data_IF_162771854499
#
_entry.id   IF_162771854499
#
_cell.length_a   1.000
_cell.length_b   1.000
_cell.length_c   1.000
_cell.angle_alpha   90.00
_cell.angle_beta   90.00
_cell.angle_gamma   90.00
#
_symmetry.space_group_name_H-M   'P 1'
#
loop_
_entity.id
_entity.type
_entity.pdbx_description
1 polymer ?
#
# COMPACT_ATOMS: atom_id res chain seq x y z
N UNK A 1 -3.20 -19.46 6.24
CA UNK A 1 -3.78 -18.96 7.88
C UNK A 1 -2.42 -18.80 9.01
N UNK A 2 -2.15 -17.52 9.31
CA UNK A 2 -0.96 -17.24 10.13
C UNK A 2 -1.63 -17.85 11.61
N UNK A 3 -1.10 -18.91 11.88
CA UNK A 3 -1.54 -19.27 13.08
C UNK A 3 -0.96 -18.21 13.79
N UNK A 4 -2.22 -17.23 14.70
CA UNK A 4 -1.26 -16.65 15.38
C UNK A 4 -0.99 -17.71 16.95
N UNK A 5 0.51 -17.28 17.44
CA UNK A 5 1.08 -17.91 18.74
C UNK A 5 0.55 -16.85 19.90
N UNK A 6 -0.38 -16.99 20.73
CA UNK A 6 -0.57 -16.43 21.75
C UNK A 6 0.54 -16.73 22.51
N UNK A 7 0.88 -17.62 22.84
CA UNK A 7 1.98 -18.47 24.02
C UNK A 7 2.76 -18.26 23.71
N UNK A 8 4.08 -17.74 24.64
CA UNK A 8 5.71 -17.98 24.48
C UNK A 8 6.12 -19.10 24.76
N UNK A 9 7.36 -19.50 24.47
CA UNK A 9 8.12 -20.61 25.08
C UNK A 9 7.76 -21.45 25.83
N UNK A 10 7.44 -20.70 27.31
CA UNK A 10 6.97 -21.24 28.36
C UNK A 10 5.68 -21.08 29.24
N UNK A 11 4.86 -21.12 27.64
CA UNK A 11 3.46 -21.71 27.68
C UNK A 11 2.74 -20.67 28.37
N UNK A 12 3.52 -19.33 28.69
CA UNK A 12 2.77 -17.99 29.14
C UNK A 12 2.03 -17.06 28.34
N UNK A 13 0.77 -16.55 28.66
CA UNK A 13 0.85 -15.36 26.85
C UNK A 13 1.94 -14.29 26.84
N UNK A 14 1.86 -14.30 25.56
CA UNK A 14 2.52 -13.06 25.05
C UNK A 14 1.81 -11.93 25.19
N UNK A 15 2.82 -10.58 25.19
CA UNK A 15 2.07 -9.15 25.32
C UNK A 15 0.90 -9.41 24.29
N UNK A 16 1.01 -9.89 22.93
CA UNK A 16 -0.38 -9.51 22.42
C UNK A 16 -1.54 -10.55 22.35
N UNK A 17 -1.03 -11.91 23.34
CA UNK A 17 -2.16 -12.69 23.45
C UNK A 17 -2.77 -11.77 24.78
N UNK A 18 -1.86 -11.05 25.73
CA UNK A 18 -2.17 -10.73 26.61
C UNK A 18 -3.20 -9.10 26.68
N UNK A 19 -2.73 -8.49 25.62
CA UNK A 19 -3.69 -7.42 24.92
C UNK A 19 -4.73 -7.83 25.03
N UNK A 20 -4.77 -8.76 23.32
CA UNK A 20 -5.81 -9.33 22.85
C UNK A 20 -7.22 -9.97 23.84
N UNK A 21 -6.59 -10.58 25.33
CA UNK A 21 -7.34 -10.79 26.07
C UNK A 21 -8.37 -9.59 26.79
N UNK A 22 -7.74 -8.57 27.01
CA UNK A 22 -7.81 -7.41 28.01
C UNK A 22 -8.78 -6.86 26.87
N UNK A 23 -8.57 -6.54 25.30
CA UNK A 23 -9.70 -5.56 24.85
C UNK A 23 -10.93 -6.40 24.71
N UNK A 24 -10.70 -7.85 25.03
CA UNK A 24 -12.54 -9.26 24.63
C UNK A 24 -12.79 -8.51 26.20
N UNK A 25 -12.25 -8.09 26.89
CA UNK A 25 -12.81 -7.74 28.28
C UNK A 25 -13.29 -6.58 28.02
N UNK A 26 -12.71 -5.06 27.28
CA UNK A 26 -13.21 -3.72 27.32
C UNK A 26 -14.34 -3.83 26.09
N UNK A 27 -14.34 -4.80 25.36
CA UNK A 27 -15.43 -5.10 24.16
C UNK A 27 -17.17 -6.03 24.62
N UNK A 28 -16.81 -6.27 25.94
CA UNK A 28 -17.84 -7.24 26.45
C UNK A 28 -18.09 -8.54 25.67
N UNK A 29 -16.57 -8.81 25.08
CA UNK A 29 -16.87 -10.09 24.20
C UNK A 29 -15.77 -11.19 24.61
N UNK A 30 -15.66 -11.37 26.23
CA UNK A 30 -14.63 -12.84 26.08
C UNK A 30 -14.92 -13.81 25.20
N UNK A 31 -16.12 -14.12 25.18
CA UNK A 31 -16.38 -15.79 24.41
C UNK A 31 -16.12 -15.50 23.10
N UNK A 32 -15.43 -13.93 22.24
CA UNK A 32 -15.49 -14.07 21.16
C UNK A 32 -13.79 -14.56 21.24
N UNK A 33 -12.82 -15.07 22.43
CA UNK A 33 -11.60 -15.82 22.09
C UNK A 33 -11.59 -17.01 21.76
N UNK A 34 -10.85 -17.66 21.68
CA UNK A 34 -9.94 -18.83 21.29
C UNK A 34 -10.46 -19.76 22.46
N UNK A 35 -10.87 -20.84 22.85
CA UNK A 35 -11.24 -21.63 23.92
C UNK A 35 -9.58 -21.72 24.65
N UNK A 36 -8.87 -22.20 24.13
CA UNK A 36 -7.77 -22.39 24.44
C UNK A 36 -7.05 -21.25 25.53
N UNK A 37 -7.21 -19.91 25.18
CA UNK A 37 -6.54 -19.02 25.29
C UNK A 37 -7.54 -18.53 26.52
N UNK A 38 -8.87 -19.03 26.59
CA UNK A 38 -9.40 -18.26 27.68
C UNK A 38 -9.39 -19.37 29.02
N UNK A 39 -9.50 -20.88 28.74
CA UNK A 39 -9.44 -21.81 29.41
C UNK A 39 -7.72 -21.79 29.73
N UNK A 40 -6.49 -20.72 29.51
CA UNK A 40 -5.61 -20.66 29.83
C UNK A 40 -5.23 -19.46 31.06
N UNK A 41 -5.86 -18.29 30.28
CA UNK A 41 -5.77 -16.91 31.66
C UNK A 41 -6.71 -17.84 33.13
N UNK A 42 -7.33 -18.59 33.01
CA UNK A 42 -8.55 -19.58 34.15
C UNK A 42 -7.68 -20.13 34.55
N UNK A 43 -6.40 -20.89 34.20
CA UNK A 43 -5.70 -21.45 35.09
C UNK A 43 -4.51 -21.32 35.40
N UNK A 44 -3.75 -19.86 34.81
CA UNK A 44 -2.19 -20.03 34.95
C UNK A 44 -2.33 -18.11 35.84
N UNK A 45 -2.46 -18.19 36.83
CA UNK A 45 -1.95 -17.22 38.00
C UNK A 45 -1.05 -16.25 37.46
N UNK A 46 -0.12 -16.35 36.78
CA UNK A 46 0.84 -15.50 36.21
C UNK A 46 0.34 -14.65 35.29
N UNK A 47 -0.66 -15.33 34.34
CA UNK A 47 -1.16 -14.19 32.85
C UNK A 47 -2.29 -13.71 34.11
N UNK A 48 -2.80 -14.04 34.83
CA UNK A 48 -4.10 -13.28 35.43
C UNK A 48 -3.72 -12.15 36.24
N UNK A 49 -2.68 -12.50 36.60
CA UNK A 49 -2.19 -11.25 36.91
C UNK A 49 -2.13 -9.71 36.06
N UNK A 50 -1.09 -9.98 34.82
CA UNK A 50 -0.95 -9.63 33.78
C UNK A 50 -1.98 -8.76 33.24
N UNK A 51 -3.04 -9.79 32.93
CA UNK A 51 -4.51 -9.21 32.43
C UNK A 51 -4.90 -8.03 33.05
N UNK A 52 -5.40 -8.49 34.61
CA UNK A 52 -5.42 -7.15 35.34
C UNK A 52 -4.91 -6.88 35.53
N UNK A 53 -3.47 -6.18 35.46
CA UNK A 53 -2.83 -5.30 35.73
C UNK A 53 -2.71 -4.05 34.45
N UNK A 54 -2.61 -5.13 33.21
CA UNK A 54 -2.99 -4.32 32.22
C UNK A 54 -4.69 -3.45 32.00
N UNK A 55 -5.39 -4.50 31.87
CA UNK A 55 -6.70 -3.63 32.36
C UNK A 55 -6.57 -2.31 33.06
N UNK A 56 -6.39 -2.66 34.87
CA UNK A 56 -6.63 -1.41 35.30
C UNK A 56 -5.51 -0.12 34.95
N UNK A 57 -4.31 -0.47 33.98
CA UNK A 57 -3.91 1.05 33.43
C UNK A 57 -4.29 0.76 32.03
N UNK A 58 -4.97 0.68 31.31
CA UNK A 58 -5.73 1.05 30.12
C UNK A 58 -7.05 1.93 30.84
N UNK A 59 -7.74 1.69 32.01
CA UNK A 59 -9.03 2.46 32.50
C UNK A 59 -8.65 3.77 32.93
N UNK A 60 -7.28 3.52 33.66
CA UNK A 60 -6.77 4.88 34.35
C UNK A 60 -6.46 5.57 33.23
N UNK A 61 -6.08 5.49 31.93
CA UNK A 61 -6.05 6.20 30.61
C UNK A 61 -6.99 6.89 29.59
N UNK A 62 -8.08 6.85 30.13
CA UNK A 62 -9.15 7.15 29.72
C UNK A 62 -9.62 5.86 28.34
N UNK A 63 -9.02 4.82 28.07
CA UNK A 63 -8.92 3.92 27.17
C UNK A 63 -10.16 4.02 26.42
N UNK A 64 -10.67 4.30 25.46
CA UNK A 64 -11.77 3.90 24.65
C UNK A 64 -11.82 3.06 23.65
N UNK A 65 -12.15 2.05 23.35
CA UNK A 65 -11.99 0.88 22.44
C UNK A 65 -12.55 1.21 20.97
N UNK A 66 -11.55 1.24 19.73
CA UNK A 66 -11.86 1.90 18.94
C UNK A 66 -12.42 0.41 17.75
N UNK A 67 -13.75 1.06 17.28
CA UNK A 67 -13.86 0.22 16.32
C UNK A 67 -13.73 0.31 14.94
N UNK A 68 -13.81 -0.36 14.13
CA UNK A 68 -13.87 -2.10 14.15
C UNK A 68 -12.50 -2.28 14.63
N UNK A 69 -12.42 -3.53 15.55
CA UNK A 69 -11.44 -4.17 15.86
C UNK A 69 -10.52 -5.27 15.45
N UNK A 70 -9.41 -5.53 15.00
CA UNK A 70 -9.20 -6.00 13.88
C UNK A 70 -9.16 -7.44 14.31
N UNK A 71 -9.28 -8.11 15.40
CA UNK A 71 -10.04 -9.12 15.72
C UNK A 71 -11.44 -10.03 15.56
N UNK A 72 -11.95 -9.05 16.44
CA UNK A 72 -13.30 -9.23 16.62
C UNK A 72 -14.23 -8.48 15.39
N UNK A 73 -14.30 -7.80 15.11
CA UNK A 73 -14.60 -7.53 13.87
C UNK A 73 -13.99 -7.92 12.59
N UNK A 74 -13.07 -8.49 12.23
CA UNK A 74 -13.11 -9.22 10.95
C UNK A 74 -14.17 -10.90 11.47
N UNK A 75 -15.31 -10.48 11.12
CA UNK A 75 -16.28 -11.33 10.78
C UNK A 75 -15.52 -12.57 10.06
N UNK A 76 -15.94 -13.82 11.10
CA UNK A 76 -15.53 -15.07 10.26
C UNK A 76 -16.36 -14.88 8.78
N UNK A 77 -15.70 -14.41 7.93
CA UNK A 77 -16.27 -14.48 6.29
C UNK A 77 -16.26 -16.03 6.37
N UNK A 78 -17.28 -16.35 6.74
CA UNK A 78 -17.75 -17.27 6.50
C UNK A 78 -17.83 -17.32 5.16
N UNK A 79 -16.64 -18.44 3.72
CA UNK A 79 -16.91 -18.03 2.39
C UNK A 79 -18.55 -18.09 2.46
N UNK A 80 -18.80 -16.55 2.23
CA UNK A 80 -20.27 -16.27 1.64
C UNK A 80 -20.26 -17.21 0.56
N UNK A 81 -21.64 -18.30 0.62
CA UNK A 81 -21.31 -19.58 -0.39
C UNK A 81 -21.54 -19.14 -1.94
N UNK A 82 -20.57 -19.53 -2.77
CA UNK A 82 -19.85 -19.07 -3.68
C UNK A 82 -20.71 -19.14 -4.77
N UNK A 83 -22.20 -19.91 -4.76
CA UNK A 83 -23.10 -20.46 -5.36
C UNK A 83 -24.15 -19.48 -6.24
N UNK A 84 -24.09 -18.14 -5.43
CA UNK A 84 -25.07 -17.34 -6.01
C UNK A 84 -24.64 -16.33 -7.03
N UNK A 85 -23.29 -16.30 -7.37
CA UNK A 85 -23.01 -15.45 -8.33
C UNK A 85 -22.83 -16.35 -9.76
N UNK A 86 -22.48 -17.25 -9.88
CA UNK A 86 -21.99 -17.88 -11.13
C UNK A 86 -23.67 -18.55 -12.12
N UNK A 87 -24.30 -17.96 -11.73
CA UNK A 87 -25.86 -18.45 -12.47
C UNK A 87 -25.92 -17.34 -13.47
N UNK A 88 -25.41 -15.58 -13.26
CA UNK A 88 -25.64 -14.33 -13.61
C UNK A 88 -24.74 -14.24 -14.95
N UNK A 89 -23.52 -14.80 -14.67
CA UNK A 89 -22.29 -14.35 -15.48
C UNK A 89 -22.74 -15.54 -16.91
N UNK A 90 -22.74 -16.71 -16.62
CA UNK A 90 -22.94 -17.77 -17.75
C UNK A 90 -24.22 -17.38 -18.96
N UNK A 91 -24.93 -16.71 -18.14
CA UNK A 91 -26.21 -16.60 -19.27
C UNK A 91 -25.46 -15.01 -20.05
N UNK A 92 -24.89 -14.23 -19.23
CA UNK A 92 -23.98 -13.21 -20.40
C UNK A 92 -23.29 -13.47 -20.89
N UNK A 93 -22.42 -14.61 -21.11
CA UNK A 93 -21.59 -15.13 -21.81
C UNK A 93 -22.09 -16.10 -23.19
N UNK A 94 -23.06 -16.50 -23.16
CA UNK A 94 -24.10 -17.17 -23.95
C UNK A 94 -24.74 -16.30 -24.98
N UNK A 95 -24.79 -15.09 -24.60
CA UNK A 95 -25.39 -13.77 -25.28
C UNK A 95 -24.79 -13.00 -26.19
N UNK A 96 -23.15 -12.93 -25.36
CA UNK A 96 -22.07 -12.69 -26.41
C UNK A 96 -21.89 -13.11 -27.04
N UNK A 97 -21.71 -14.32 -27.13
CA UNK A 97 -21.09 -15.70 -28.22
C UNK A 97 -22.40 -15.26 -29.41
N UNK A 98 -23.45 -15.61 -29.13
CA UNK A 98 -24.58 -15.41 -30.03
C UNK A 98 -24.59 -14.47 -30.86
N UNK A 99 -24.37 -13.03 -29.86
CA UNK A 99 -24.73 -11.77 -31.07
C UNK A 99 -23.14 -11.77 -31.39
N UNK A 100 -21.75 -11.93 -31.34
CA UNK A 100 -20.54 -12.01 -31.93
C UNK A 100 -20.63 -13.01 -32.87
N UNK A 101 -20.83 -14.18 -32.98
CA UNK A 101 -21.04 -15.23 -34.19
C UNK A 101 -22.00 -14.68 -34.88
N UNK A 102 -23.02 -13.71 -34.89
CA UNK A 102 -24.11 -13.14 -36.23
C UNK A 102 -23.63 -11.75 -36.60
N UNK A 103 -22.62 -11.35 -36.27
CA UNK A 103 -22.30 -10.59 -36.22
C UNK A 103 -20.91 -10.86 -37.30
N UNK A 104 -20.28 -11.61 -37.08
CA UNK A 104 -19.18 -12.13 -37.74
C UNK A 104 -19.77 -12.49 -38.93
N UNK A 105 -20.84 -13.67 -38.80
CA UNK A 105 -21.64 -14.34 -39.76
C UNK A 105 -22.20 -13.30 -41.20
N UNK A 106 -22.67 -11.87 -40.83
CA UNK A 106 -22.93 -11.15 -41.51
C UNK A 106 -21.99 -10.19 -42.35
N UNK A 107 -20.64 -9.72 -41.39
CA UNK A 107 -19.41 -9.22 -42.00
C UNK A 107 -18.48 -9.65 -42.60
N UNK A 108 -18.54 -11.16 -43.08
CA UNK A 108 -17.50 -11.68 -43.84
C UNK A 108 -17.68 -11.68 -45.29
N UNK A 109 -17.54 -10.41 -45.70
CA UNK A 109 -17.64 -10.51 -47.32
C UNK A 109 -16.79 -8.79 -47.24
N UNK A 110 -15.83 -8.51 -46.77
CA UNK A 110 -14.67 -7.90 -47.36
C UNK A 110 -14.08 -8.25 -47.89
N UNK A 111 -13.65 -7.87 -49.62
CA UNK A 111 -12.52 -9.03 -50.69
C UNK A 111 -11.03 -7.69 -50.41
N UNK A 112 -10.25 -9.05 -49.91
CA UNK A 112 -8.78 -9.44 -49.53
C UNK A 112 -8.23 -7.97 -50.18
N UNK A 113 -7.32 -6.85 -49.27
CA UNK A 113 -6.40 -5.73 -50.00
C UNK A 113 -5.21 -6.31 -50.58
N UNK A 114 -5.30 -6.24 -52.44
CA UNK A 114 -4.27 -6.86 -53.09
C UNK A 114 -2.95 -6.28 -52.69
N UNK A 115 -2.34 -6.74 -52.11
CA UNK A 115 -1.07 -6.71 -51.20
C UNK A 115 0.07 -6.28 -52.78
N UNK A 116 0.73 -5.00 -52.49
CA UNK A 116 1.64 -4.58 -53.48
C UNK A 116 3.03 -5.85 -53.35
N UNK A 117 3.97 -5.75 -54.53
CA UNK A 117 4.66 -6.69 -54.67
C UNK A 117 6.18 -6.32 -53.98
N UNK A 118 6.33 -6.96 -52.72
CA UNK A 118 7.71 -7.06 -52.01
C UNK A 118 8.98 -6.85 -52.70
N UNK A 119 9.92 -5.96 -53.00
CA UNK A 119 10.85 -5.73 -53.27
C UNK A 119 12.06 -5.96 -52.24
N UNK A 120 12.49 -7.63 -52.69
CA UNK A 120 13.68 -7.59 -51.50
C UNK A 120 14.98 -7.57 -52.29
N UNK A 121 15.20 -6.33 -51.72
CA UNK A 121 16.77 -5.96 -51.45
C UNK A 121 17.61 -6.23 -50.54
N UNK A 122 18.44 -7.20 -50.67
CA UNK A 122 19.59 -7.80 -50.23
C UNK A 122 20.86 -7.04 -50.25
N UNK A 123 21.77 -6.90 -48.81
CA UNK A 123 22.94 -6.26 -49.28
C UNK A 123 23.27 -7.00 -47.71
N UNK A 124 23.69 -7.73 -47.41
CA UNK A 124 24.69 -7.55 -46.40
C UNK A 124 26.12 -6.32 -46.83
N UNK A 125 26.24 -5.47 -45.73
CA UNK A 125 27.78 -6.52 -45.67
C UNK A 125 28.26 -6.41 -43.53
N UNK A 126 28.58 -7.28 -43.57
CA UNK A 126 29.55 -7.63 -42.16
C UNK A 126 30.15 -6.11 -41.94
N UNK A 127 29.98 -6.35 -40.73
CA UNK A 127 31.00 -5.19 -39.89
C UNK A 127 30.43 -5.79 -38.52
N UNK A 128 32.00 -6.68 -38.39
CA UNK A 128 32.38 -7.45 -36.74
C UNK A 128 32.70 -5.81 -35.82
N UNK A 129 32.21 -4.74 -35.50
CA UNK A 129 31.71 -4.11 -34.65
C UNK A 129 32.17 -4.70 -33.13
N UNK A 130 33.04 -4.38 -32.40
CA UNK A 130 33.05 -5.11 -31.21
C UNK A 130 31.88 -4.54 -30.76
N UNK A 131 30.76 -4.94 -29.82
CA UNK A 131 30.13 -5.11 -29.12
C UNK A 131 30.21 -4.38 -27.60
N UNK A 132 30.97 -3.17 -27.90
CA UNK A 132 30.93 -2.48 -26.60
C UNK A 132 29.54 -2.24 -25.54
N UNK A 133 29.96 -2.82 -24.02
CA UNK A 133 28.58 -3.44 -23.77
C UNK A 133 27.29 -2.22 -23.44
N UNK A 134 26.89 -2.38 -24.35
CA UNK A 134 26.04 -1.64 -24.03
C UNK A 134 25.52 -1.30 -22.77
N UNK A 135 25.55 -0.33 -22.05
CA UNK A 135 25.08 -0.17 -20.70
C UNK A 135 23.23 -0.35 -20.41
N UNK A 136 23.31 -1.56 -20.42
CA UNK A 136 22.18 -1.95 -19.55
C UNK A 136 21.32 -0.55 -19.11
N UNK A 137 20.20 -0.23 -20.48
CA UNK A 137 19.52 0.57 -20.13
C UNK A 137 18.75 -0.07 -18.81
N UNK A 138 18.74 0.96 -17.69
CA UNK A 138 17.97 0.44 -16.39
C UNK A 138 16.79 0.23 -16.56
N UNK A 139 16.33 -0.80 -16.37
CA UNK A 139 15.27 -1.39 -16.16
C UNK A 139 14.11 -0.20 -15.85
N UNK A 140 13.22 0.18 -16.64
CA UNK A 140 12.23 1.16 -15.91
C UNK A 140 11.40 0.85 -14.77
N UNK A 141 11.28 -0.92 -14.92
CA UNK A 141 10.46 -1.56 -13.56
C UNK A 141 11.55 -0.80 -12.49
N UNK A 142 12.65 -0.36 -12.27
CA UNK A 142 13.64 -0.36 -11.01
C UNK A 142 13.65 1.07 -10.36
N UNK A 143 12.60 1.83 -11.25
CA UNK A 143 12.71 2.99 -11.11
C UNK A 143 11.11 3.25 -9.74
N UNK A 144 10.38 2.07 -10.21
CA UNK A 144 9.18 2.17 -9.27
C UNK A 144 9.33 1.10 -8.16
N UNK A 145 10.44 0.50 -7.63
CA UNK A 145 10.40 -0.20 -6.52
C UNK A 145 10.59 0.14 -5.39
N UNK A 146 9.02 0.03 -4.63
CA UNK A 146 8.88 1.03 -3.05
C UNK A 146 10.57 1.36 -2.07
N UNK A 147 10.75 1.68 -1.31
CA UNK A 147 12.11 2.08 -0.29
C UNK A 147 10.75 1.45 0.75
N UNK A 148 11.61 0.61 1.40
CA UNK A 148 10.85 -0.20 2.74
C UNK A 148 10.60 0.87 3.87
N UNK A 149 12.12 1.35 4.34
CA UNK A 149 11.73 2.39 5.07
C UNK A 149 10.98 3.72 4.66
N UNK A 150 10.70 4.03 4.03
CA UNK A 150 10.19 5.51 3.28
C UNK A 150 8.45 5.17 3.77
N UNK A 151 8.20 3.37 2.93
CA UNK A 151 6.60 3.27 3.00
C UNK A 151 6.41 3.00 4.17
N UNK A 152 6.85 2.57 5.31
CA UNK A 152 6.51 2.21 6.47
C UNK A 152 6.13 3.75 7.02
N UNK A 153 6.91 4.48 6.83
CA UNK A 153 6.62 5.87 7.23
C UNK A 153 5.57 6.46 6.59
N UNK A 154 5.48 6.57 5.44
CA UNK A 154 4.38 6.68 4.65
C UNK A 154 2.77 6.16 5.17
N UNK A 155 2.78 4.74 5.99
CA UNK A 155 1.80 4.43 6.33
C UNK A 155 1.27 4.33 7.91
N UNK A 156 2.51 4.95 8.68
CA UNK A 156 2.53 5.67 10.26
C UNK A 156 1.73 6.43 10.34
N UNK A 157 1.02 7.36 9.84
CA UNK A 157 0.31 8.24 10.15
C UNK A 157 0.41 9.01 11.19
N UNK A 158 1.29 10.11 11.05
CA UNK A 158 1.97 11.31 12.08
C UNK A 158 0.44 11.64 13.14
N UNK A 159 0.65 11.10 14.15
CA UNK A 159 -0.22 11.84 15.55
C UNK A 159 -0.56 13.50 14.85
N UNK A 160 -2.05 13.71 15.94
CA UNK A 160 -2.41 15.17 15.70
C UNK A 160 -1.46 15.97 15.48
N UNK A 161 -1.54 17.28 15.27
CA UNK A 161 -0.30 18.43 15.30
C UNK A 161 0.54 17.89 14.47
N UNK A 162 0.70 17.58 13.37
CA UNK A 162 1.60 16.79 11.83
C UNK A 162 1.10 17.65 10.95
N UNK A 163 1.73 18.74 10.01
CA UNK A 163 1.20 19.14 8.76
C UNK A 163 0.53 17.34 7.54
N UNK A 164 -0.44 17.96 7.53
CA UNK A 164 -1.56 17.43 6.70
C UNK A 164 -1.48 17.49 5.23
N UNK A 165 -1.22 16.25 4.42
CA UNK A 165 -0.59 16.77 3.03
C UNK A 165 -2.03 16.55 2.51
N UNK A 166 -2.50 17.77 1.53
CA UNK A 166 -3.26 18.33 0.35
C UNK A 166 -3.35 17.72 -0.73
N UNK A 167 -1.99 17.63 -1.07
CA UNK A 167 -1.03 17.45 -2.55
C UNK A 167 0.49 17.20 -2.44
N UNK A 168 0.68 16.52 -3.60
CA UNK A 168 0.58 15.31 -4.51
C UNK A 168 -0.40 14.13 -3.49
N UNK A 169 -1.68 13.72 -3.49
CA UNK A 169 -2.69 12.37 -2.92
C UNK A 169 -1.18 11.63 -3.01
N UNK A 170 -1.17 10.15 -1.85
CA UNK A 170 -0.43 9.31 -2.03
C UNK A 170 -1.21 8.24 -3.43
N UNK A 171 -0.02 7.87 -4.18
CA UNK A 171 -0.18 6.88 -5.50
C UNK A 171 -0.69 8.43 -6.46
N UNK A 172 -0.92 9.87 -6.85
CA UNK A 172 -1.21 10.45 -7.96
C UNK A 172 -0.21 10.22 -8.64
N UNK A 173 -0.44 9.97 -9.67
CA UNK A 173 0.37 10.25 -11.13
C UNK A 173 0.57 12.10 -11.40
N UNK A 174 1.65 12.68 -11.42
CA UNK A 174 1.85 13.99 -11.43
C UNK A 174 3.00 14.09 -12.82
N UNK A 175 2.97 15.25 -13.11
CA UNK A 175 3.81 16.18 -14.31
C UNK A 175 4.58 17.07 -13.80
N UNK A 176 5.66 17.63 -13.66
CA UNK A 176 6.14 18.31 -13.83
C UNK A 176 5.26 19.98 -14.02
N UNK A 177 5.21 21.21 -13.84
CA UNK A 177 5.82 21.32 -12.64
C UNK A 177 4.88 20.39 -11.27
N UNK A 178 5.81 19.77 -9.90
CA UNK A 178 4.83 19.20 -9.06
C UNK A 178 4.68 20.45 -8.02
N UNK A 179 3.53 20.31 -7.76
CA UNK A 179 2.79 21.27 -6.68
C UNK A 179 2.77 20.44 -5.13
N UNK A 180 3.16 20.83 -4.69
CA UNK A 180 3.14 20.77 -2.90
C UNK A 180 2.04 21.11 -2.37
N UNK A 181 1.19 20.60 -1.26
CA UNK A 181 0.54 21.38 -0.34
C UNK A 181 0.27 20.45 0.99
N UNK A 182 -0.41 21.25 1.66
CA UNK A 182 -0.28 21.02 3.47
C UNK A 182 -1.12 21.93 4.31
N UNK A 183 -1.43 21.45 5.18
CA UNK A 183 -2.09 22.43 6.22
C UNK A 183 -0.79 22.19 7.75
N UNK A 184 -1.20 23.28 7.91
CA UNK A 184 -0.53 23.74 9.83
C UNK A 184 1.08 23.64 9.66
N UNK A 185 1.86 23.59 8.81
CA UNK A 185 3.55 23.44 8.53
C UNK A 185 3.78 24.84 9.80
N UNK A 186 5.01 24.03 10.37
CA UNK A 186 5.62 25.31 11.08
C UNK A 186 6.24 26.48 9.50
N UNK A 187 6.78 27.14 10.57
CA UNK A 187 7.01 28.65 9.68
C UNK A 187 8.57 28.46 8.88
N UNK A 188 8.88 27.52 9.58
CA UNK A 188 10.40 27.23 8.91
C UNK A 188 10.30 25.45 8.73
N UNK A 189 10.14 24.99 7.69
CA UNK A 189 10.32 24.32 7.15
C UNK A 189 11.28 23.66 6.30
N UNK A 190 11.54 22.62 6.08
CA UNK A 190 12.27 22.24 5.46
C UNK A 190 11.84 20.62 4.44
N UNK A 191 11.60 21.01 2.99
CA UNK A 191 11.07 20.09 1.99
C UNK A 191 12.39 19.28 1.36
N UNK A 192 12.32 18.26 1.14
CA UNK A 192 13.12 17.11 0.46
C UNK A 192 12.61 16.52 -0.37
N UNK A 193 13.12 16.13 -1.45
CA UNK A 193 12.19 14.78 -2.81
C UNK A 193 13.62 14.22 -2.70
N UNK A 194 13.34 12.78 -2.56
CA UNK A 194 14.19 11.56 -2.55
C UNK A 194 13.83 10.41 -3.96
N UNK A 195 14.66 10.05 -4.45
CA UNK A 195 14.40 8.81 -5.18
C UNK A 195 14.01 7.47 -4.39
N UNK A 196 13.46 6.64 -4.72
CA UNK A 196 13.30 5.03 -4.60
C UNK A 196 14.41 4.23 -4.07
N UNK A 197 15.81 5.29 -4.44
CA UNK A 197 16.93 4.54 -3.77
C UNK A 197 17.51 5.64 -3.31
N UNK A 198 16.87 6.16 -2.25
CA UNK A 198 17.34 7.29 -1.01
C UNK A 198 18.56 8.51 -1.94
N UNK A 199 18.12 9.02 -2.67
CA UNK A 199 19.12 9.26 -3.28
C UNK A 199 17.93 11.04 -3.43
N UNK A 200 18.89 11.95 -2.91
CA UNK A 200 18.20 13.43 -2.67
C UNK A 200 18.33 13.95 -4.18
N UNK A 201 17.20 13.92 -4.47
CA UNK A 201 17.04 14.60 -5.98
C UNK A 201 16.41 16.50 -5.58
N UNK A 202 16.32 17.03 -4.57
CA UNK A 202 15.92 18.42 -4.83
C UNK A 202 15.33 18.21 -2.72
N UNK A 203 16.49 19.95 -2.41
CA UNK A 203 16.01 19.93 -1.06
C UNK A 203 15.36 21.59 -1.19
N UNK A 204 14.69 22.19 -0.34
CA UNK A 204 14.34 23.54 -0.39
C UNK A 204 13.89 23.78 1.16
N UNK A 205 14.02 24.73 1.49
CA UNK A 205 13.11 25.60 2.27
C UNK A 205 11.77 26.20 2.07
N UNK A 206 10.44 25.78 2.80
CA UNK A 206 9.94 26.37 2.54
C UNK A 206 9.19 27.08 3.88
N UNK A 207 8.35 28.03 3.31
CA UNK A 207 7.87 29.05 4.35
C UNK A 207 5.94 28.90 3.47
N UNK A 208 5.22 28.55 4.88
CA UNK A 208 3.74 28.34 4.24
C UNK A 208 3.12 27.52 4.16
N UNK A 209 1.96 27.06 3.52
CA UNK A 209 1.43 25.73 3.13
C UNK A 209 1.56 24.89 1.93
N UNK A 210 2.69 26.23 0.73
CA UNK A 210 2.76 25.12 -0.39
C UNK A 210 4.04 25.09 -1.11
N UNK A 211 4.46 24.71 -1.52
CA UNK A 211 5.77 24.40 -2.42
C UNK A 211 5.64 24.37 -3.62
N UNK A 212 6.37 24.83 -5.04
CA UNK A 212 6.35 24.40 -6.62
C UNK A 212 7.41 23.69 -6.71
N UNK A 213 7.90 22.83 -6.74
CA UNK A 213 9.40 21.97 -7.67
C UNK A 213 9.12 22.03 -9.19
N UNK A 214 10.15 22.98 -9.87
CA UNK A 214 9.56 22.88 -11.08
C UNK A 214 11.00 22.38 -11.88
N UNK A 215 12.12 21.66 -11.36
CA UNK A 215 13.04 20.70 -11.86
C UNK A 215 12.38 19.87 -12.33
N UNK A 216 13.35 19.36 -13.67
CA UNK A 216 13.04 17.76 -14.36
C UNK A 216 13.48 16.75 -13.38
N UNK A 217 12.13 15.73 -13.43
CA UNK A 217 12.38 14.37 -12.53
C UNK A 217 12.06 13.13 -14.24
N UNK A 218 12.71 12.61 -13.78
CA UNK A 218 12.71 11.35 -14.69
C UNK A 218 11.79 10.57 -14.19
N UNK A 219 10.62 9.63 -15.22
CA UNK A 219 10.07 8.58 -14.81
C UNK A 219 10.13 7.90 -13.36
N UNK A 220 9.05 7.22 -12.79
CA UNK A 220 9.56 6.85 -11.53
C UNK A 220 8.70 7.18 -10.30
N UNK A 221 9.38 6.22 -9.65
CA UNK A 221 8.64 6.40 -8.35
C UNK A 221 9.50 7.88 -6.88
N UNK A 222 8.80 8.20 -6.31
CA UNK A 222 9.03 9.72 -5.62
C UNK A 222 9.13 9.70 -4.34
N UNK A 223 9.58 10.11 -3.20
CA UNK A 223 9.16 10.43 -1.55
C UNK A 223 9.33 11.41 -1.20
N UNK A 224 8.95 12.50 -1.29
CA UNK A 224 9.13 13.60 -0.18
C UNK A 224 8.49 13.56 1.16
N UNK A 225 9.46 14.88 1.81
CA UNK A 225 9.53 14.63 3.21
C UNK A 225 9.65 15.97 3.55
N UNK A 226 9.01 16.38 4.83
CA UNK A 226 8.65 17.84 5.31
C UNK A 226 9.12 17.07 6.47
N UNK A 227 9.71 18.22 6.77
CA UNK A 227 10.88 18.02 8.21
C UNK A 227 11.37 19.78 8.70
N UNK A 228 10.94 19.76 10.24
CA UNK A 228 11.39 21.07 11.31
C UNK A 228 12.73 21.02 11.63
N UNK A 229 13.00 21.91 12.00
CA UNK A 229 14.49 21.40 12.70
C UNK A 229 14.80 20.41 13.76
N UNK A 230 13.94 20.03 14.05
CA UNK A 230 13.75 18.90 15.30
C UNK A 230 12.98 17.68 14.88
N UNK A 231 12.42 17.47 13.97
CA UNK A 231 11.28 16.39 14.00
C UNK A 231 10.66 16.31 12.00
N UNK A 232 10.47 15.25 11.99
CA UNK A 232 9.78 14.71 10.61
C UNK A 232 8.57 14.95 10.78
N UNK A 233 7.86 16.00 10.20
CA UNK A 233 6.36 16.47 10.13
C UNK A 233 5.54 15.52 9.22
N UNK A 234 5.99 15.37 8.00
CA UNK A 234 5.40 14.32 7.53
C UNK A 234 6.16 13.90 6.00
N UNK A 235 5.68 12.45 5.36
CA UNK A 235 5.88 11.91 4.42
C UNK A 235 4.75 11.56 3.35
N UNK A 236 5.36 11.82 1.71
CA UNK A 236 4.46 10.91 1.31
C UNK A 236 5.27 10.77 0.66
N UNK A 237 4.40 9.62 -0.68
CA UNK A 237 5.12 9.35 -2.19
C UNK A 237 4.16 9.80 -3.44
N UNK A 238 4.76 9.58 -4.59
CA UNK A 238 3.95 9.84 -6.12
C UNK A 238 4.53 9.52 -7.10
N UNK A 239 4.13 9.39 -7.92
CA UNK A 239 4.27 9.00 -9.10
C UNK A 239 5.00 9.85 -10.45
N UNK A 240 5.92 9.52 -11.16
CA UNK A 240 5.99 10.55 -12.84
C UNK A 240 6.07 9.80 -13.62
N UNK A 241 5.20 9.96 -14.12
CA UNK A 241 5.12 8.83 -15.55
C UNK A 241 5.42 10.06 -16.74
#
# INVERSE_FOLDING_TARGET
>A
MTTLHFHDDRMHLTEEGTALYVDAIFFDRPDALPEELRRHVEGCEPCQRRVITLREMMKATGYAPQRPHPYFDRAVREPAPMYGRYRWTAAAAALAVVTGGSYLLMHRTEPLPTLPPVHSTAAAPDTAGAYAPSAEAPLLADAFAPLPDLDDLVQTGFRSGSAELIAPRPSDDVVPPVTFRWTDAPEASRMRIVTNKGKTVATAEVKGESYVFRGRLSPGLYYWKLESAEELLAVGKFFVR
#
